data_IF_194599737274
#
_entry.id   IF_194599737274
#
_cell.length_a   1.000
_cell.length_b   1.000
_cell.length_c   1.000
_cell.angle_alpha   90.00
_cell.angle_beta   90.00
_cell.angle_gamma   90.00
#
_symmetry.space_group_name_H-M   'P 1'
#
loop_
_entity.id
_entity.type
_entity.pdbx_description
1 polymer ?
#
# COMPACT_ATOMS: atom_id res chain seq x y z
N UNK A 1 -58.48 31.52 9.53
CA UNK A 1 -57.13 31.90 8.57
C UNK A 1 -56.63 33.20 8.61
N UNK A 2 -55.81 33.63 10.65
CA UNK A 2 -55.06 34.50 10.66
C UNK A 2 -53.38 34.77 10.57
N UNK A 3 -53.38 33.41 11.04
CA UNK A 3 -51.64 32.95 11.15
C UNK A 3 -51.11 33.27 10.12
N UNK A 4 -50.91 33.27 9.24
CA UNK A 4 -50.40 32.54 7.83
C UNK A 4 -50.45 34.70 7.07
N UNK A 5 -51.02 34.69 7.62
CA UNK A 5 -50.91 36.05 6.79
C UNK A 5 -50.44 37.50 7.69
N UNK A 6 -49.58 37.05 8.69
CA UNK A 6 -49.02 38.34 9.44
C UNK A 6 -47.18 37.80 9.19
N UNK A 7 -47.13 39.72 9.42
CA UNK A 7 -45.90 39.62 8.71
C UNK A 7 -44.47 39.05 10.07
N UNK A 8 -43.94 38.63 9.24
CA UNK A 8 -42.60 37.42 10.31
C UNK A 8 -41.08 38.50 10.50
N UNK A 9 -41.13 37.84 11.72
CA UNK A 9 -39.52 39.03 12.53
C UNK A 9 -38.49 38.03 11.78
N UNK A 10 -37.61 38.45 11.34
CA UNK A 10 -35.97 38.01 10.86
C UNK A 10 -35.27 37.36 12.04
N UNK A 11 -35.26 37.63 13.16
CA UNK A 11 -34.92 36.84 14.11
C UNK A 11 -35.82 35.70 15.51
N UNK A 12 -36.94 35.57 14.65
CA UNK A 12 -37.97 35.01 15.15
C UNK A 12 -37.24 33.57 15.27
N UNK A 13 -36.77 33.03 16.47
CA UNK A 13 -36.79 31.37 16.57
C UNK A 13 -34.86 31.12 16.86
N UNK A 14 -34.50 31.99 16.47
CA UNK A 14 -32.57 32.42 15.99
C UNK A 14 -31.77 30.81 17.17
N UNK A 15 -32.59 30.80 18.51
CA UNK A 15 -31.88 29.51 19.10
C UNK A 15 -32.55 28.60 19.63
N UNK A 16 -34.00 28.62 18.43
CA UNK A 16 -35.01 27.41 18.95
C UNK A 16 -34.49 25.96 19.05
N UNK A 17 -33.56 25.91 17.56
CA UNK A 17 -33.15 25.10 17.13
C UNK A 17 -32.44 24.14 17.96
N UNK A 18 -31.26 25.02 19.08
CA UNK A 18 -29.97 24.52 19.71
C UNK A 18 -31.22 24.18 21.03
N UNK A 19 -32.03 24.73 21.27
CA UNK A 19 -32.70 24.62 22.47
C UNK A 19 -33.38 23.25 22.74
N UNK A 20 -33.98 22.74 21.55
CA UNK A 20 -34.67 21.44 20.91
C UNK A 20 -33.75 19.99 21.07
N UNK A 21 -32.25 20.94 20.46
CA UNK A 21 -30.90 19.63 20.67
C UNK A 21 -30.57 19.26 21.86
N UNK A 22 -30.69 20.52 23.19
CA UNK A 22 -30.34 20.52 24.16
C UNK A 22 -31.38 19.60 25.09
N UNK A 23 -32.50 19.19 24.42
CA UNK A 23 -33.70 18.69 25.38
C UNK A 23 -33.37 17.39 25.41
N UNK A 24 -33.18 16.70 24.24
CA UNK A 24 -32.11 15.17 24.49
C UNK A 24 -30.73 15.44 24.65
N UNK A 25 -30.37 14.79 26.07
CA UNK A 25 -29.44 14.33 26.39
C UNK A 25 -27.96 13.23 25.14
N UNK A 26 -27.48 14.48 24.93
CA UNK A 26 -26.24 14.03 23.63
C UNK A 26 -25.56 12.39 24.16
N UNK A 27 -26.03 11.73 24.20
CA UNK A 27 -25.51 10.13 24.11
C UNK A 27 -23.90 9.89 23.71
N UNK A 28 -24.26 11.05 22.21
CA UNK A 28 -22.65 10.41 21.28
C UNK A 28 -21.43 11.27 22.09
N UNK A 29 -21.88 12.63 22.77
CA UNK A 29 -21.04 13.41 23.43
C UNK A 29 -20.57 13.42 24.95
N UNK A 30 -21.44 12.13 25.40
CA UNK A 30 -21.47 11.80 26.69
C UNK A 30 -20.19 10.28 26.62
N UNK A 31 -20.09 10.04 25.68
CA UNK A 31 -19.59 8.28 25.52
C UNK A 31 -18.34 8.57 24.24
N UNK A 32 -18.21 9.12 23.02
CA UNK A 32 -17.11 9.71 22.44
C UNK A 32 -15.77 10.04 23.29
N UNK A 33 -14.66 9.10 22.56
CA UNK A 33 -13.59 10.12 22.98
C UNK A 33 -13.18 9.84 24.85
N UNK A 34 -14.08 9.46 25.13
CA UNK A 34 -14.09 9.62 26.85
C UNK A 34 -14.72 10.14 27.60
N UNK A 35 -15.80 11.09 26.64
CA UNK A 35 -16.83 12.11 27.48
C UNK A 35 -16.31 13.43 27.21
N UNK A 36 -16.99 14.39 26.74
CA UNK A 36 -16.58 15.91 26.46
C UNK A 36 -17.14 16.56 27.75
N UNK A 37 -17.20 16.00 29.07
CA UNK A 37 -17.61 16.53 30.41
C UNK A 37 -15.76 16.91 30.51
N UNK A 38 -16.06 18.78 31.42
CA UNK A 38 -14.58 18.62 32.17
C UNK A 38 -14.39 17.78 33.33
N UNK A 39 -13.34 17.12 32.87
CA UNK A 39 -12.49 16.63 33.98
C UNK A 39 -12.06 17.48 35.42
N UNK A 40 -12.31 17.13 37.09
CA UNK A 40 -11.85 18.00 37.92
C UNK A 40 -9.80 18.15 37.88
N UNK A 41 -9.07 17.52 36.99
CA UNK A 41 -7.80 17.10 37.05
C UNK A 41 -7.19 17.17 35.76
N UNK A 42 -8.00 18.23 34.92
CA UNK A 42 -7.20 18.65 33.63
C UNK A 42 -6.39 19.86 33.67
N UNK A 43 -5.47 19.39 32.91
CA UNK A 43 -3.89 19.97 33.10
C UNK A 43 -3.78 20.49 31.68
N UNK A 44 -3.89 21.95 31.85
CA UNK A 44 -3.45 22.79 30.47
C UNK A 44 -2.18 21.80 29.29
N UNK A 45 -2.25 21.48 28.12
CA UNK A 45 -1.20 20.69 27.48
C UNK A 45 -0.53 21.25 27.28
N UNK A 46 0.70 20.46 27.97
CA UNK A 46 2.30 20.63 27.75
C UNK A 46 2.76 19.90 26.56
N UNK A 47 3.65 21.02 25.61
CA UNK A 47 3.98 20.14 24.71
C UNK A 47 4.74 19.11 25.12
N UNK A 48 5.25 17.97 24.61
CA UNK A 48 6.16 17.18 24.88
C UNK A 48 7.14 17.31 23.73
N UNK A 49 8.57 16.79 24.38
CA UNK A 49 10.33 17.55 23.07
C UNK A 49 9.54 16.29 22.22
N UNK A 50 9.03 16.89 21.01
CA UNK A 50 9.34 15.66 19.86
C UNK A 50 10.57 15.19 19.30
N UNK A 51 10.65 13.85 19.78
CA UNK A 51 11.58 13.31 19.02
C UNK A 51 11.64 13.15 17.46
N UNK A 52 12.59 13.37 16.93
CA UNK A 52 12.69 13.25 15.60
C UNK A 52 12.41 12.52 14.70
N UNK A 53 10.76 12.31 14.03
CA UNK A 53 10.47 11.44 13.61
C UNK A 53 11.53 10.95 12.16
N UNK A 54 12.03 9.81 12.34
CA UNK A 54 12.60 8.95 11.58
C UNK A 54 11.79 8.41 10.41
N UNK A 55 12.33 9.19 9.39
CA UNK A 55 11.11 8.95 8.35
C UNK A 55 11.67 7.66 7.65
N UNK A 56 10.68 6.86 7.00
CA UNK A 56 11.06 5.68 6.27
C UNK A 56 11.81 6.21 4.41
N UNK A 57 12.82 5.72 4.40
CA UNK A 57 13.54 5.57 3.09
C UNK A 57 12.85 5.84 2.02
N UNK A 58 12.11 5.32 1.91
CA UNK A 58 11.25 4.79 0.68
C UNK A 58 10.04 6.17 0.58
N UNK A 59 10.02 6.85 1.19
CA UNK A 59 8.68 8.31 1.18
C UNK A 59 9.91 9.65 0.45
N UNK A 60 11.04 9.21 0.80
CA UNK A 60 11.51 10.51 -0.44
C UNK A 60 11.78 9.87 -2.29
N UNK A 61 11.33 8.55 -2.43
CA UNK A 61 11.61 7.88 -3.76
C UNK A 61 10.14 8.44 -4.40
N UNK A 62 10.19 8.84 -5.56
CA UNK A 62 9.28 9.06 -6.44
C UNK A 62 8.37 7.94 -6.90
N UNK A 63 7.01 8.31 -6.76
CA UNK A 63 6.03 7.18 -6.72
C UNK A 63 6.08 6.53 -7.95
N UNK A 64 6.72 7.05 -9.30
CA UNK A 64 7.03 6.03 -10.26
C UNK A 64 8.20 6.00 -10.33
N UNK A 65 9.22 5.34 -9.80
CA UNK A 65 10.63 4.60 -9.80
C UNK A 65 10.21 3.33 -9.23
N UNK A 66 9.93 2.28 -9.88
CA UNK A 66 9.99 1.18 -9.57
C UNK A 66 10.77 0.61 -7.97
N UNK A 67 10.69 -0.15 -7.35
CA UNK A 67 11.53 -0.52 -6.06
C UNK A 67 12.62 -1.52 -6.86
N UNK A 68 14.03 -0.65 -6.29
CA UNK A 68 15.29 -1.92 -6.23
C UNK A 68 15.23 -2.63 -5.24
N UNK A 69 14.49 -3.53 -5.11
CA UNK A 69 14.59 -4.53 -4.14
C UNK A 69 16.01 -5.27 -4.38
N UNK A 70 16.96 -4.91 -4.09
CA UNK A 70 18.40 -5.73 -3.86
C UNK A 70 18.13 -7.54 -3.22
N UNK A 71 18.80 -8.10 -3.92
CA UNK A 71 18.17 -9.59 -3.26
C UNK A 71 19.95 -9.98 -3.25
N UNK A 72 20.48 -9.09 -2.02
CA UNK A 72 22.14 -10.07 -1.46
C UNK A 72 22.29 -9.39 -0.17
N UNK A 73 22.47 -10.59 0.20
CA UNK A 73 22.48 -10.84 1.64
C UNK A 73 22.12 -9.87 3.42
N UNK A 74 22.06 -11.65 4.43
CA UNK A 74 22.26 -11.68 5.67
C UNK A 74 21.83 -10.42 6.71
N UNK A 75 20.59 -10.01 7.42
CA UNK A 75 20.89 -10.89 8.66
C UNK A 75 19.57 -10.45 9.62
N UNK A 76 18.50 -11.39 9.20
CA UNK A 76 17.55 -11.59 10.39
C UNK A 76 17.33 -11.27 11.45
N UNK A 77 17.26 -10.55 12.32
CA UNK A 77 16.49 -9.77 13.80
C UNK A 77 15.61 -9.71 13.54
N UNK A 78 14.80 -10.40 13.60
CA UNK A 78 12.94 -10.92 14.24
C UNK A 78 12.74 -9.85 14.77
N UNK A 79 12.16 -8.90 15.19
CA UNK A 79 11.77 -8.00 15.87
C UNK A 79 10.41 -8.10 16.30
N UNK A 80 9.88 -8.81 17.10
CA UNK A 80 8.30 -8.97 17.88
C UNK A 80 7.91 -7.69 17.61
N UNK A 81 7.02 -7.20 17.06
CA UNK A 81 6.24 -6.16 17.90
C UNK A 81 5.36 -6.83 18.31
N UNK A 82 5.36 -6.12 19.73
CA UNK A 82 4.66 -6.36 21.28
C UNK A 82 3.93 -5.05 21.52
N UNK A 83 2.82 -5.28 20.99
CA UNK A 83 1.61 -4.23 21.13
C UNK A 83 1.62 -3.93 22.72
N UNK A 84 2.22 -2.79 23.12
CA UNK A 84 2.49 -2.28 24.68
C UNK A 84 1.01 -1.76 25.21
N UNK A 85 0.00 -2.58 25.50
CA UNK A 85 -1.43 -1.49 26.43
C UNK A 85 -0.68 -0.95 27.65
N UNK A 86 -0.85 0.55 27.63
CA UNK A 86 -0.41 1.10 28.88
C UNK A 86 -0.89 0.75 30.01
N UNK A 87 0.30 0.03 30.41
CA UNK A 87 -0.13 0.03 31.84
C UNK A 87 1.51 0.48 32.88
N UNK A 88 0.77 1.30 33.78
CA UNK A 88 1.58 2.03 34.66
C UNK A 88 3.17 1.53 34.94
N UNK A 89 4.17 2.57 34.73
CA UNK A 89 6.04 2.45 34.42
C UNK A 89 6.37 3.25 36.07
N UNK A 90 6.56 2.75 37.06
CA UNK A 90 6.97 3.64 37.85
C UNK A 90 8.60 4.30 37.56
N UNK A 91 8.84 5.48 38.23
CA UNK A 91 9.91 6.26 37.50
C UNK A 91 10.87 5.84 38.31
N UNK A 92 12.10 5.99 37.86
CA UNK A 92 13.36 5.23 38.17
C UNK A 92 14.21 6.32 39.64
N UNK A 93 14.40 5.38 40.61
CA UNK A 93 15.37 6.67 41.39
C UNK A 93 16.97 6.62 40.68
N UNK A 94 17.33 7.72 40.99
CA UNK A 94 18.48 8.76 41.07
C UNK A 94 19.27 7.75 41.33
N UNK A 95 20.53 7.27 40.62
CA UNK A 95 21.87 6.88 40.96
C UNK A 95 22.90 8.21 40.79
N UNK A 96 23.77 7.92 41.88
CA UNK A 96 24.83 9.02 41.67
C UNK A 96 25.87 8.97 41.03
N UNK A 97 26.92 10.42 40.84
CA UNK A 97 27.57 10.77 39.82
C UNK A 97 28.23 9.37 40.63
N UNK A 98 29.55 9.02 39.07
CA UNK A 98 30.86 8.43 39.42
C UNK A 98 31.33 9.14 38.18
N UNK A 99 32.48 9.81 38.41
CA UNK A 99 33.32 10.14 37.42
C UNK A 99 34.42 9.35 36.67
N UNK A 100 34.18 9.01 35.71
CA UNK A 100 35.69 8.94 35.01
C UNK A 100 35.83 9.26 33.46
N UNK A 101 37.62 9.17 33.40
CA UNK A 101 38.26 10.31 32.67
C UNK A 101 37.64 9.99 31.14
N UNK A 102 37.93 11.26 30.31
CA UNK A 102 37.78 11.20 28.57
C UNK A 102 39.10 10.87 28.21
N UNK A 103 39.55 10.18 27.64
CA UNK A 103 41.08 9.76 27.52
C UNK A 103 40.11 9.99 25.57
N UNK A 104 40.72 10.78 24.85
CA UNK A 104 41.06 11.10 23.47
C UNK A 104 41.88 10.28 22.46
N UNK A 105 41.14 9.61 21.54
CA UNK A 105 42.16 9.27 20.48
C UNK A 105 41.61 10.17 19.47
N UNK A 106 42.59 10.31 18.88
CA UNK A 106 42.19 11.39 17.45
C UNK A 106 42.24 9.91 16.16
N UNK A 107 41.93 9.67 15.53
CA UNK A 107 42.67 8.86 14.33
C UNK A 107 42.51 10.12 13.03
N UNK A 108 43.92 10.35 12.30
CA UNK A 108 43.90 10.85 11.35
C UNK A 108 44.01 9.74 10.35
N UNK A 109 43.85 9.88 9.41
CA UNK A 109 43.44 8.95 8.32
C UNK A 109 44.54 9.48 7.01
N UNK A 110 45.60 8.17 7.02
CA UNK A 110 46.74 8.03 6.20
C UNK A 110 46.03 7.27 4.86
N UNK A 111 46.10 7.74 4.02
CA UNK A 111 45.68 7.27 2.52
C UNK A 111 47.00 7.58 1.80
N UNK A 112 47.49 6.72 1.39
CA UNK A 112 48.49 6.21 0.14
C UNK A 112 47.62 6.83 -1.43
N UNK A 113 48.67 6.88 -2.23
CA UNK A 113 48.25 7.32 -3.56
C UNK A 113 48.01 6.38 -4.35
N UNK A 114 47.02 6.77 -5.76
CA UNK A 114 47.00 6.05 -6.72
C UNK A 114 45.69 5.56 -6.84
N UNK A 115 44.53 6.25 -7.32
CA UNK A 115 43.07 5.84 -8.05
C UNK A 115 42.86 6.92 -9.63
N UNK A 116 42.79 6.45 -10.67
CA UNK A 116 42.25 7.86 -11.94
C UNK A 116 41.15 8.25 -11.23
N UNK A 117 41.38 9.90 -12.06
CA UNK A 117 40.50 10.88 -12.10
C UNK A 117 39.24 10.19 -12.74
N UNK A 118 38.42 10.33 -12.01
CA UNK A 118 36.94 10.10 -11.93
C UNK A 118 36.34 11.33 -12.22
N UNK A 119 36.44 11.66 -13.64
CA UNK A 119 35.65 12.67 -13.80
C UNK A 119 34.42 12.92 -13.39
N UNK A 120 33.96 14.09 -12.70
CA UNK A 120 32.57 14.06 -11.59
C UNK A 120 31.36 14.26 -13.03
N UNK A 121 30.73 13.26 -12.49
CA UNK A 121 29.53 13.04 -14.04
C UNK A 121 29.18 14.35 -13.70
N UNK A 122 28.89 14.97 -14.70
CA UNK A 122 28.30 16.69 -14.77
C UNK A 122 26.80 15.78 -14.67
N UNK A 123 25.71 15.55 -13.71
CA UNK A 123 24.44 15.81 -13.74
C UNK A 123 23.62 16.46 -14.90
N UNK A 124 22.64 15.71 -15.35
CA UNK A 124 22.15 16.43 -16.92
C UNK A 124 21.53 17.80 -16.39
N UNK A 125 21.63 18.25 -17.42
CA UNK A 125 21.05 20.04 -17.07
C UNK A 125 19.57 20.00 -16.98
N UNK A 126 18.71 19.18 -17.03
CA UNK A 126 17.48 19.50 -16.40
C UNK A 126 17.28 19.43 -15.16
N UNK A 127 17.97 18.21 -14.26
CA UNK A 127 18.32 17.95 -12.81
C UNK A 127 19.15 19.52 -12.45
N UNK A 128 19.76 19.99 -12.96
CA UNK A 128 20.50 21.34 -12.14
C UNK A 128 19.30 22.12 -12.84
N UNK A 129 18.76 22.66 -13.33
CA UNK A 129 17.72 23.56 -13.65
C UNK A 129 16.63 23.03 -12.83
N UNK A 130 16.39 22.32 -12.77
CA UNK A 130 15.00 21.71 -11.70
C UNK A 130 15.69 22.30 -10.49
N UNK A 131 16.82 21.12 -9.63
CA UNK A 131 17.34 22.00 -8.53
C UNK A 131 17.63 23.02 -7.88
N UNK A 132 18.04 24.06 -9.01
CA UNK A 132 18.06 25.70 -9.25
C UNK A 132 17.10 26.10 -8.71
N UNK A 133 15.86 26.03 -9.19
CA UNK A 133 14.26 26.49 -9.57
C UNK A 133 13.88 26.22 -7.98
N UNK A 134 14.19 24.96 -7.35
CA UNK A 134 13.36 24.44 -6.30
C UNK A 134 14.21 25.45 -5.04
N UNK A 135 15.59 25.40 -5.42
CA UNK A 135 16.17 26.64 -3.98
C UNK A 135 15.82 28.00 -4.30
N UNK A 136 15.56 28.68 -5.66
CA UNK A 136 15.29 29.95 -5.95
C UNK A 136 14.20 29.98 -5.10
N UNK A 137 12.74 28.87 -4.80
CA UNK A 137 11.95 29.14 -4.46
C UNK A 137 11.59 28.75 -2.86
N UNK A 138 12.80 28.09 -2.41
CA UNK A 138 12.73 28.32 -1.05
C UNK A 138 13.38 29.62 -0.49
N UNK A 139 14.66 30.21 -1.23
CA UNK A 139 15.06 31.36 -1.22
C UNK A 139 13.61 32.71 -1.19
N UNK A 140 13.42 32.61 -2.33
CA UNK A 140 11.64 33.69 -2.20
C UNK A 140 10.99 33.53 -0.82
N UNK A 141 10.76 32.45 -0.23
CA UNK A 141 9.69 31.93 0.81
C UNK A 141 10.83 32.84 1.87
N UNK A 142 11.32 32.29 1.80
CA UNK A 142 12.64 33.28 3.79
C UNK A 142 13.15 34.48 2.91
N UNK A 143 13.39 35.25 1.67
CA UNK A 143 13.32 36.73 1.32
C UNK A 143 12.14 37.52 1.85
N UNK A 144 10.52 36.55 1.29
CA UNK A 144 9.28 37.24 1.73
C UNK A 144 9.00 37.15 3.69
N UNK A 145 9.69 35.91 4.00
CA UNK A 145 9.34 35.82 5.22
C UNK A 145 10.16 37.22 6.31
N UNK A 146 11.66 36.82 6.08
CA UNK A 146 12.61 37.92 6.38
C UNK A 146 11.91 39.71 6.40
N UNK A 147 11.68 39.87 4.91
CA UNK A 147 10.68 41.35 4.51
C UNK A 147 9.49 41.03 5.62
N UNK A 148 8.80 40.45 6.04
CA UNK A 148 7.48 40.36 6.53
C UNK A 148 7.94 40.78 8.45
N UNK A 149 9.04 40.33 8.77
CA UNK A 149 9.35 40.56 10.19
C UNK A 149 10.46 41.91 10.54
N UNK A 150 10.55 42.33 9.43
CA UNK A 150 11.23 43.89 9.48
C UNK A 150 10.34 44.77 9.40
N UNK A 151 9.12 44.78 9.40
CA UNK A 151 8.22 45.98 9.12
C UNK A 151 8.37 46.59 10.26
N UNK A 152 8.79 47.66 10.51
CA UNK A 152 8.92 48.68 11.82
C UNK A 152 7.29 48.58 12.11
N UNK A 153 6.65 49.06 13.19
CA UNK A 153 5.20 49.36 13.67
C UNK A 153 5.29 50.83 13.28
N UNK A 154 4.32 51.07 12.48
CA UNK A 154 4.65 52.47 12.29
C UNK A 154 4.25 53.19 13.68
N UNK A 155 5.12 54.32 13.98
CA UNK A 155 4.75 55.38 15.06
C UNK A 155 3.70 56.21 14.56
N UNK A 156 2.98 55.75 15.94
CA UNK A 156 1.63 56.49 15.81
C UNK A 156 1.31 58.09 15.98
N UNK A 157 2.09 58.66 14.78
CA UNK A 157 1.83 60.02 14.96
C UNK A 157 0.10 60.31 14.85
N UNK A 158 -0.47 61.18 15.55
CA UNK A 158 -1.86 61.20 15.58
C UNK A 158 -2.17 62.15 14.00
N UNK A 159 -2.66 61.41 12.95
CA UNK A 159 -3.05 61.64 11.77
C UNK A 159 -4.05 63.08 11.47
N UNK A 160 -3.59 64.20 11.02
CA UNK A 160 -4.39 65.45 10.92
C UNK A 160 -5.72 64.87 9.91
N UNK A 161 -6.67 65.75 10.05
CA UNK A 161 -8.43 65.49 9.42
C UNK A 161 -8.16 65.42 8.39
N UNK A 162 -7.40 66.30 7.60
CA UNK A 162 -7.41 66.03 6.02
C UNK A 162 -6.20 64.66 5.56
N UNK A 163 -5.64 64.58 5.97
CA UNK A 163 -4.70 62.96 5.71
C UNK A 163 -5.59 62.21 6.13
N UNK A 164 -6.09 62.04 6.97
CA UNK A 164 -7.29 61.27 7.22
C UNK A 164 -8.42 60.95 6.09
N UNK A 165 -9.05 62.21 5.60
CA UNK A 165 -10.13 62.45 4.56
C UNK A 165 -8.98 62.04 3.32
N UNK A 166 -7.97 61.81 2.56
CA UNK A 166 -6.96 61.58 1.65
C UNK A 166 -6.82 60.14 1.69
N UNK A 167 -6.32 59.65 3.14
CA UNK A 167 -6.20 58.11 2.94
C UNK A 167 -7.51 57.84 3.09
N UNK A 168 -9.11 58.17 3.49
CA UNK A 168 -10.21 57.47 3.21
C UNK A 168 -10.68 57.62 1.66
N UNK A 169 -10.31 58.87 0.53
CA UNK A 169 -10.46 58.84 -0.67
C UNK A 169 -9.91 57.48 -1.04
N UNK A 170 -8.25 57.19 -1.15
CA UNK A 170 -7.70 56.51 -1.32
C UNK A 170 -7.93 54.63 -1.43
N UNK A 171 -8.46 54.71 -0.32
CA UNK A 171 -9.03 53.52 0.04
C UNK A 171 -10.67 53.45 -0.29
N UNK A 172 -11.52 54.23 -0.40
CA UNK A 172 -12.91 53.97 -1.14
C UNK A 172 -12.20 53.82 -2.83
N UNK A 173 -11.10 54.09 -3.33
CA UNK A 173 -10.89 53.84 -4.63
C UNK A 173 -10.23 52.22 -4.40
N UNK A 174 -9.75 52.09 -3.76
CA UNK A 174 -9.29 50.76 -3.35
C UNK A 174 -10.33 49.46 -3.50
N UNK A 175 -11.35 50.19 -2.74
CA UNK A 175 -12.55 49.20 -2.19
C UNK A 175 -13.90 48.95 -3.80
N UNK A 176 -13.41 50.12 -3.97
CA UNK A 176 -14.32 50.36 -5.74
C UNK A 176 -13.83 49.14 -6.37
N UNK A 177 -12.62 49.53 -7.09
CA UNK A 177 -11.84 48.11 -7.96
C UNK A 177 -11.99 47.05 -7.37
N UNK A 178 -11.57 46.27 -5.75
CA UNK A 178 -12.13 45.18 -5.37
C UNK A 178 -13.17 45.01 -5.56
N UNK A 179 -14.15 45.53 -5.64
CA UNK A 179 -15.87 45.21 -5.85
C UNK A 179 -15.99 45.24 -7.06
N UNK A 180 -15.44 46.09 -7.69
CA UNK A 180 -15.70 45.76 -9.41
C UNK A 180 -14.62 44.23 -9.76
N UNK A 181 -13.44 43.84 -9.44
CA UNK A 181 -12.88 42.75 -9.50
C UNK A 181 -13.77 41.68 -8.77
N UNK A 182 -14.97 41.26 -8.20
CA UNK A 182 -15.19 40.58 -7.38
C UNK A 182 -16.49 40.21 -8.37
N UNK A 183 -17.15 41.51 -8.44
CA UNK A 183 -18.21 41.27 -9.64
C UNK A 183 -17.93 40.72 -10.83
N UNK A 184 -16.64 40.84 -11.48
CA UNK A 184 -15.95 40.23 -12.34
C UNK A 184 -15.82 38.36 -12.57
N UNK A 185 -15.23 38.53 -10.82
CA UNK A 185 -14.97 36.86 -10.59
C UNK A 185 -16.52 36.10 -10.41
N UNK A 186 -17.44 37.03 -9.66
CA UNK A 186 -18.73 35.95 -9.75
C UNK A 186 -19.61 35.90 -10.97
N UNK A 187 -19.15 36.90 -11.74
CA UNK A 187 -19.99 36.74 -13.03
C UNK A 187 -18.87 35.68 -13.88
N UNK A 188 -17.40 35.73 -13.57
CA UNK A 188 -16.87 34.39 -14.46
C UNK A 188 -17.64 32.85 -14.09
N UNK A 189 -17.40 32.72 -12.77
CA UNK A 189 -17.81 31.73 -12.31
C UNK A 189 -19.29 31.40 -12.54
N UNK A 190 -20.37 32.02 -12.59
CA UNK A 190 -21.75 32.01 -13.01
C UNK A 190 -21.62 31.35 -14.35
N UNK A 191 -20.47 31.73 -15.60
CA UNK A 191 -20.24 31.90 -16.73
C UNK A 191 -19.95 29.98 -17.08
N UNK A 192 -18.78 29.73 -16.09
CA UNK A 192 -18.21 28.65 -15.94
C UNK A 192 -18.97 27.61 -15.65
N UNK A 193 -20.15 26.88 -16.17
CA UNK A 193 -20.83 25.40 -16.14
C UNK A 193 -20.08 24.60 -16.16
N UNK A 194 -19.39 23.66 -15.11
CA UNK A 194 -18.70 22.49 -15.23
C UNK A 194 -19.60 21.58 -16.14
N UNK A 195 -19.51 21.28 -17.45
CA UNK A 195 -19.88 20.64 -18.17
C UNK A 195 -19.44 19.06 -17.79
N UNK A 196 -19.90 18.24 -17.15
CA UNK A 196 -19.48 16.77 -17.10
C UNK A 196 -19.51 16.33 -18.12
N UNK A 197 -17.93 15.99 -18.92
CA UNK A 197 -17.85 14.84 -19.76
C UNK A 197 -18.70 13.35 -19.10
N UNK A 198 -20.08 13.19 -19.73
CA UNK A 198 -20.40 11.89 -19.38
C UNK A 198 -19.51 11.28 -20.36
N UNK A 199 -18.83 10.07 -20.10
CA UNK A 199 -17.89 8.95 -20.66
C UNK A 199 -19.19 7.96 -21.32
N UNK A 200 -19.20 8.47 -22.70
CA UNK A 200 -19.60 7.84 -23.84
C UNK A 200 -19.03 6.64 -24.51
N UNK A 201 -18.02 6.19 -23.57
CA UNK A 201 -17.37 5.10 -24.20
C UNK A 201 -18.06 3.29 -24.05
N UNK A 202 -17.36 2.76 -24.70
CA UNK A 202 -18.00 1.40 -24.98
C UNK A 202 -17.66 0.39 -23.29
N UNK A 203 -18.46 0.84 -22.50
CA UNK A 203 -17.55 0.14 -21.51
C UNK A 203 -18.46 -1.16 -20.65
N UNK A 204 -17.65 -1.92 -20.35
CA UNK A 204 -17.89 -2.56 -19.82
C UNK A 204 -18.56 -2.69 -17.99
N UNK A 205 -20.13 -2.98 -18.01
CA UNK A 205 -21.18 -2.83 -17.11
C UNK A 205 -21.06 -3.80 -16.23
N UNK A 206 -20.59 -3.66 -14.38
CA UNK A 206 -20.80 -4.71 -13.55
C UNK A 206 -22.21 -4.21 -12.86
N UNK A 207 -23.44 -5.64 -12.92
CA UNK A 207 -24.81 -5.36 -12.01
C UNK A 207 -24.71 -6.36 -11.00
N UNK A 208 -25.22 -6.09 -9.98
CA UNK A 208 -25.58 -6.88 -8.62
C UNK A 208 -26.71 -6.53 -8.34
N UNK A 209 -27.59 -7.50 -8.65
CA UNK A 209 -28.98 -7.13 -8.42
C UNK A 209 -30.08 -8.62 -7.43
N UNK A 210 -30.54 -8.36 -6.68
CA UNK A 210 -31.12 -8.93 -5.60
C UNK A 210 -32.20 -9.62 -6.47
N UNK A 211 -32.46 -10.65 -6.81
CA UNK A 211 -33.18 -11.55 -7.26
C UNK A 211 -33.96 -13.06 -6.48
N UNK A 212 -35.29 -13.07 -6.96
CA UNK A 212 -36.20 -14.50 -5.85
C UNK A 212 -35.08 -15.67 -6.40
N UNK A 213 -35.22 -16.52 -5.29
CA UNK A 213 -34.69 -17.63 -5.43
C UNK A 213 -35.41 -18.82 -5.57
N UNK A 214 -35.65 -19.16 -7.10
CA UNK A 214 -37.16 -19.93 -7.45
C UNK A 214 -36.67 -21.50 -7.61
N UNK A 215 -37.16 -22.25 -6.98
CA UNK A 215 -36.89 -23.79 -6.58
C UNK A 215 -38.38 -24.11 -7.46
N UNK A 216 -37.75 -24.93 -8.35
CA UNK A 216 -38.54 -26.22 -9.48
C UNK A 216 -38.98 -27.07 -8.99
N UNK A 217 -40.46 -27.42 -8.03
CA UNK A 217 -40.99 -28.47 -7.34
C UNK A 217 -42.00 -29.23 -8.37
N UNK A 218 -41.47 -30.51 -9.00
CA UNK A 218 -42.26 -30.97 -10.26
C UNK A 218 -43.69 -31.76 -9.33
N UNK A 219 -44.93 -31.57 -9.78
CA UNK A 219 -45.89 -32.09 -8.89
C UNK A 219 -46.26 -33.42 -9.52
N UNK A 220 -46.70 -34.41 -8.78
CA UNK A 220 -46.96 -35.55 -9.36
C UNK A 220 -47.81 -35.69 -10.65
N UNK A 221 -48.53 -35.04 -11.22
CA UNK A 221 -48.92 -34.33 -12.55
C UNK A 221 -47.86 -33.63 -13.69
N UNK A 222 -46.75 -33.82 -13.16
CA UNK A 222 -45.54 -33.48 -14.33
C UNK A 222 -45.83 -31.77 -15.05
N UNK A 223 -46.58 -30.94 -13.70
CA UNK A 223 -46.80 -29.84 -13.91
C UNK A 223 -45.21 -28.93 -12.98
N UNK A 224 -44.63 -28.16 -13.93
CA UNK A 224 -43.37 -27.60 -13.15
C UNK A 224 -44.08 -26.11 -12.46
N UNK A 225 -44.07 -26.38 -11.01
CA UNK A 225 -44.70 -24.87 -10.33
C UNK A 225 -43.27 -24.20 -9.96
N UNK A 226 -43.36 -22.64 -10.19
CA UNK A 226 -41.91 -22.39 -9.84
C UNK A 226 -42.28 -21.46 -8.23
N UNK A 227 -41.70 -22.30 -7.45
CA UNK A 227 -42.10 -21.85 -6.19
C UNK A 227 -40.69 -20.85 -5.59
N UNK A 228 -41.25 -19.39 -5.10
CA UNK A 228 -40.28 -18.17 -4.51
C UNK A 228 -40.03 -18.82 -3.35
N UNK A 229 -38.84 -19.20 -2.91
CA UNK A 229 -38.09 -19.61 -1.27
C UNK A 229 -37.75 -18.83 -0.56
N UNK A 230 -37.23 -17.62 -1.59
CA UNK A 230 -36.01 -16.53 -0.92
C UNK A 230 -35.76 -15.56 -1.94
N UNK A 231 -34.66 -14.68 -1.25
CA UNK A 231 -33.66 -13.68 -2.39
C UNK A 231 -32.08 -14.22 -2.56
N UNK A 232 -31.90 -14.42 -3.66
CA UNK A 232 -30.30 -14.45 -3.76
C UNK A 232 -29.99 -13.08 -4.68
N UNK A 233 -28.30 -13.20 -4.47
CA UNK A 233 -28.28 -11.82 -5.37
C UNK A 233 -27.80 -12.76 -6.68
N UNK A 234 -27.72 -11.70 -7.79
CA UNK A 234 -27.07 -12.37 -8.82
C UNK A 234 -26.71 -10.93 -9.60
N UNK A 235 -25.34 -11.62 -10.45
CA UNK A 235 -24.29 -10.66 -10.38
C UNK A 235 -23.89 -11.07 -12.00
N UNK A 236 -24.71 -9.49 -12.95
CA UNK A 236 -24.63 -9.53 -14.42
C UNK A 236 -23.42 -8.73 -15.05
N UNK A 237 -22.58 -8.81 -15.57
CA UNK A 237 -21.52 -8.22 -16.43
C UNK A 237 -22.17 -8.19 -18.16
N UNK A 238 -22.22 -6.75 -18.25
CA UNK A 238 -22.54 -6.51 -19.32
C UNK A 238 -21.82 -6.26 -20.75
N UNK A 239 -21.53 -6.61 -21.49
CA UNK A 239 -20.73 -5.92 -22.66
C UNK A 239 -21.14 -5.43 -23.77
N UNK A 240 -20.39 -4.27 -24.01
CA UNK A 240 -20.58 -3.19 -25.11
C UNK A 240 -21.08 -4.05 -26.33
N UNK A 241 -20.00 -4.83 -26.86
CA UNK A 241 -20.18 -5.88 -28.33
C UNK A 241 -19.59 -7.00 -27.64
N UNK A 242 -20.28 -7.82 -28.59
CA UNK A 242 -19.81 -9.31 -28.56
C UNK A 242 -18.38 -10.16 -29.06
N UNK A 243 -17.38 -9.08 -29.38
CA UNK A 243 -16.46 -8.95 -29.64
C UNK A 243 -15.04 -8.87 -28.50
N UNK A 244 -15.71 -7.61 -27.53
CA UNK A 244 -15.14 -7.50 -26.10
C UNK A 244 -15.33 -9.13 -25.60
N UNK A 245 -16.53 -9.11 -25.45
CA UNK A 245 -16.59 -10.12 -24.94
C UNK A 245 -15.69 -11.65 -25.23
N UNK A 246 -15.61 -11.91 -26.23
CA UNK A 246 -14.48 -12.55 -27.19
C UNK A 246 -13.65 -12.71 -26.71
N UNK A 247 -12.91 -11.19 -26.40
CA UNK A 247 -11.23 -11.26 -26.51
C UNK A 247 -10.95 -11.22 -25.02
N UNK A 248 -11.86 -10.75 -23.88
CA UNK A 248 -11.54 -10.93 -22.83
C UNK A 248 -11.74 -12.19 -21.86
N UNK A 249 -12.85 -12.82 -22.20
CA UNK A 249 -12.96 -13.78 -21.67
C UNK A 249 -12.60 -14.99 -22.70
N UNK A 250 -12.16 -16.16 -22.50
CA UNK A 250 -11.31 -17.39 -22.48
C UNK A 250 -12.53 -18.19 -22.71
N UNK A 251 -13.22 -18.42 -23.83
CA UNK A 251 -14.29 -19.56 -24.29
C UNK A 251 -13.77 -21.00 -24.39
N UNK A 252 -12.28 -21.01 -24.44
CA UNK A 252 -11.69 -22.41 -24.79
C UNK A 252 -11.26 -22.79 -23.38
N UNK A 253 -12.40 -24.08 -23.20
CA UNK A 253 -12.59 -24.94 -21.52
C UNK A 253 -10.64 -25.57 -21.66
N UNK A 254 -10.05 -24.86 -20.78
CA UNK A 254 -8.51 -25.62 -20.53
C UNK A 254 -8.79 -27.40 -20.94
N UNK A 255 -7.59 -27.41 -21.97
CA UNK A 255 -7.70 -28.58 -22.18
C UNK A 255 -7.38 -29.55 -20.90
N UNK A 256 -7.98 -30.66 -20.20
CA UNK A 256 -7.88 -31.42 -18.94
C UNK A 256 -6.43 -32.31 -19.43
N UNK A 257 -5.53 -31.66 -18.08
CA UNK A 257 -4.18 -31.88 -17.58
C UNK A 257 -4.29 -33.49 -18.07
N UNK A 258 -3.54 -33.69 -19.10
CA UNK A 258 -3.38 -35.37 -19.32
C UNK A 258 -1.96 -35.97 -18.23
N UNK A 259 -2.13 -36.67 -17.57
CA UNK A 259 -1.45 -37.36 -16.68
C UNK A 259 -0.65 -38.35 -17.74
N UNK A 260 0.81 -38.15 -17.00
CA UNK A 260 1.52 -39.35 -17.48
C UNK A 260 1.70 -40.62 -16.95
N UNK A 261 1.86 -41.30 -17.91
CA UNK A 261 1.57 -42.59 -18.28
C UNK A 261 3.52 -43.27 -17.30
N UNK A 262 3.35 -44.43 -16.51
CA UNK A 262 4.65 -44.66 -15.64
C UNK A 262 5.43 -45.57 -16.80
N UNK A 263 5.90 -45.71 -17.31
CA UNK A 263 7.37 -46.57 -18.19
C UNK A 263 7.32 -48.27 -18.09
N UNK A 264 7.24 -48.66 -16.49
CA UNK A 264 7.30 -50.05 -15.92
C UNK A 264 6.25 -50.25 -16.09
N UNK A 265 5.18 -49.62 -15.54
CA UNK A 265 3.97 -50.49 -14.86
C UNK A 265 2.75 -49.63 -15.78
N UNK A 266 2.71 -49.06 -16.98
CA UNK A 266 1.69 -48.48 -18.07
C UNK A 266 0.16 -47.94 -17.17
N UNK A 267 0.58 -47.65 -16.11
CA UNK A 267 -0.45 -47.42 -14.90
C UNK A 267 -0.31 -45.60 -14.95
N UNK A 268 -1.53 -44.53 -14.55
CA UNK A 268 -0.96 -43.18 -13.99
C UNK A 268 0.11 -42.73 -13.30
N UNK A 269 0.60 -42.52 -13.63
CA UNK A 269 1.81 -41.84 -12.71
C UNK A 269 1.84 -40.80 -11.62
N UNK A 270 1.78 -40.81 -10.45
CA UNK A 270 2.07 -40.00 -9.07
C UNK A 270 3.29 -39.37 -9.38
N UNK A 271 4.39 -39.80 -9.37
CA UNK A 271 5.28 -38.84 -9.42
C UNK A 271 6.30 -38.91 -10.49
N UNK A 272 7.23 -38.24 -10.60
CA UNK A 272 8.01 -38.09 -11.30
C UNK A 272 9.17 -38.45 -10.68
N UNK A 273 10.62 -38.80 -11.64
CA UNK A 273 11.93 -38.89 -10.73
C UNK A 273 12.68 -37.63 -12.02
N UNK A 274 13.45 -37.13 -10.77
CA UNK A 274 14.09 -35.55 -10.67
C UNK A 274 15.57 -36.09 -11.60
N UNK A 275 15.85 -36.64 -11.23
CA UNK A 275 17.15 -37.52 -12.26
C UNK A 275 16.72 -38.15 -13.96
N UNK A 276 16.23 -39.24 -13.86
CA UNK A 276 15.65 -39.91 -15.14
C UNK A 276 14.64 -39.25 -16.21
N UNK A 277 14.22 -37.77 -15.55
CA UNK A 277 12.74 -37.28 -15.47
C UNK A 277 11.83 -38.71 -16.33
N UNK A 278 11.73 -39.00 -15.88
CA UNK A 278 10.65 -40.68 -15.79
C UNK A 278 9.51 -40.62 -14.82
N UNK A 279 8.08 -40.43 -15.72
CA UNK A 279 7.29 -40.99 -15.07
C UNK A 279 7.08 -42.13 -14.08
N UNK A 280 6.99 -42.34 -12.47
CA UNK A 280 6.31 -43.20 -11.99
C UNK A 280 5.45 -43.60 -11.21
N UNK A 281 4.60 -44.52 -11.25
CA UNK A 281 3.35 -44.82 -10.37
C UNK A 281 3.34 -45.22 -9.10
N UNK A 282 4.26 -45.81 -8.53
CA UNK A 282 4.75 -47.04 -7.52
C UNK A 282 6.08 -46.68 -7.20
N UNK A 283 6.74 -46.85 -5.76
CA UNK A 283 8.04 -46.81 -5.58
C UNK A 283 8.83 -47.58 -6.02
N UNK A 284 8.48 -49.27 -6.25
CA UNK A 284 8.88 -50.48 -7.05
C UNK A 284 8.80 -49.69 -8.65
N UNK A 285 8.25 -49.20 -8.92
CA UNK A 285 8.55 -48.42 -10.68
C UNK A 285 9.58 -47.92 -10.42
N UNK A 286 10.24 -46.79 -9.64
CA UNK A 286 10.42 -45.80 -9.32
C UNK A 286 11.86 -46.50 -9.39
N UNK A 287 12.07 -47.80 -8.17
CA UNK A 287 13.35 -48.21 -8.15
C UNK A 287 14.14 -49.08 -9.05
N UNK A 288 12.80 -49.50 -10.09
CA UNK A 288 13.17 -50.30 -11.41
C UNK A 288 13.88 -49.10 -12.16
N UNK A 289 13.15 -48.07 -12.39
CA UNK A 289 13.77 -47.07 -13.38
C UNK A 289 14.78 -46.18 -12.93
N UNK A 290 15.46 -46.25 -11.45
CA UNK A 290 16.87 -45.86 -11.52
C UNK A 290 17.85 -47.02 -11.65
N UNK A 291 17.67 -48.30 -11.41
CA UNK A 291 18.33 -49.32 -11.63
C UNK A 291 18.79 -49.12 -13.02
N UNK A 292 17.40 -49.68 -14.11
CA UNK A 292 17.94 -49.17 -15.28
C UNK A 292 19.13 -47.98 -15.56
N UNK A 293 18.68 -46.95 -15.01
CA UNK A 293 18.92 -46.04 -15.95
C UNK A 293 20.64 -46.19 -15.44
N UNK A 294 20.76 -46.39 -13.99
CA UNK A 294 22.35 -47.14 -13.86
C UNK A 294 23.44 -47.49 -14.72
N UNK A 295 22.57 -48.73 -14.92
CA UNK A 295 23.06 -49.61 -15.82
C UNK A 295 22.92 -49.37 -17.18
N UNK A 296 22.39 -48.24 -17.92
CA UNK A 296 22.49 -47.48 -19.01
C UNK A 296 24.08 -46.67 -18.75
N UNK A 297 24.14 -46.36 -17.69
CA UNK A 297 25.36 -45.58 -17.30
C UNK A 297 26.80 -46.34 -17.40
N UNK A 298 26.48 -47.61 -16.80
CA UNK A 298 27.13 -48.46 -16.92
C UNK A 298 27.97 -49.03 -17.92
N UNK A 299 27.07 -49.18 -19.01
CA UNK A 299 27.44 -49.42 -20.33
C UNK A 299 28.07 -47.84 -21.02
N UNK A 300 27.39 -46.52 -21.04
CA UNK A 300 27.37 -45.89 -21.83
C UNK A 300 28.78 -44.76 -21.65
N UNK A 301 29.77 -45.14 -20.24
CA UNK A 301 30.45 -44.31 -20.06
C UNK A 301 31.88 -45.10 -19.42
N UNK A 302 33.17 -44.17 -19.97
CA UNK A 302 34.06 -44.63 -20.15
C UNK A 302 34.72 -45.08 -19.15
N UNK A 303 34.93 -46.53 -18.82
CA UNK A 303 35.92 -47.03 -17.43
C UNK A 303 36.91 -46.17 -16.97
N UNK A 304 37.35 -45.46 -18.04
CA UNK A 304 39.18 -45.16 -17.28
C UNK A 304 39.00 -43.41 -16.67
N UNK A 305 37.72 -43.06 -16.41
CA UNK A 305 37.43 -41.42 -15.29
C UNK A 305 37.05 -42.18 -13.97
N UNK A 306 38.75 -41.31 -13.41
CA UNK A 306 38.54 -42.30 -11.96
C UNK A 306 37.39 -41.87 -11.44
N UNK A 307 36.58 -40.85 -11.26
CA UNK A 307 35.58 -40.71 -10.46
C UNK A 307 34.42 -41.75 -10.42
N UNK A 308 34.50 -42.29 -11.74
CA UNK A 308 33.52 -43.45 -12.65
C UNK A 308 33.63 -44.63 -11.73
N UNK A 309 34.47 -44.99 -12.14
CA UNK A 309 35.36 -46.35 -11.55
C UNK A 309 35.10 -46.41 -10.01
N UNK A 310 35.72 -45.52 -9.57
CA UNK A 310 35.42 -45.27 -7.77
C UNK A 310 33.39 -45.83 -7.61
N UNK A 311 32.68 -44.90 -8.45
CA UNK A 311 31.48 -45.00 -8.23
C UNK A 311 30.76 -46.45 -8.55
N UNK A 312 31.44 -47.01 -9.66
CA UNK A 312 31.30 -48.11 -10.25
C UNK A 312 31.47 -49.34 -9.04
N UNK A 313 32.79 -49.36 -8.82
CA UNK A 313 33.03 -50.51 -7.65
C UNK A 313 32.19 -50.06 -6.39
N UNK A 314 31.73 -49.04 -5.74
CA UNK A 314 30.68 -48.86 -5.23
C UNK A 314 29.94 -49.68 -4.99
N UNK A 315 29.32 -49.18 -6.59
CA UNK A 315 27.61 -50.04 -7.12
C UNK A 315 27.54 -51.41 -7.02
N UNK A 316 29.22 -52.03 -7.43
CA UNK A 316 29.60 -53.44 -7.48
C UNK A 316 29.38 -54.04 -5.91
N UNK A 317 29.70 -53.27 -5.06
CA UNK A 317 29.26 -53.62 -3.40
C UNK A 317 28.40 -53.69 -3.40
N UNK A 318 27.67 -52.69 -2.65
CA UNK A 318 26.14 -52.52 -2.70
C UNK A 318 25.26 -52.93 -3.38
N UNK A 319 25.51 -53.76 -4.65
CA UNK A 319 24.34 -55.02 -5.63
C UNK A 319 24.81 -56.64 -4.61
N UNK A 320 26.14 -56.56 -4.55
CA UNK A 320 26.42 -57.60 -3.96
C UNK A 320 25.90 -57.83 -2.23
N UNK A 321 26.01 -56.93 -1.78
CA UNK A 321 25.38 -56.67 -0.45
C UNK A 321 23.52 -56.56 -0.38
N UNK A 322 23.00 -56.58 -1.34
CA UNK A 322 21.87 -56.24 -1.54
C UNK A 322 21.27 -58.12 -2.08
N UNK A 323 21.90 -58.62 -2.66
CA UNK A 323 21.63 -60.20 -3.02
C UNK A 323 21.70 -60.77 -1.66
N UNK A 324 23.07 -60.41 -0.76
CA UNK A 324 23.54 -61.29 0.47
C UNK A 324 22.16 -61.09 1.35
N UNK A 325 21.74 -59.89 1.63
CA UNK A 325 20.22 -59.39 2.32
C UNK A 325 18.95 -60.24 1.88
N UNK A 326 19.07 -60.50 0.73
CA UNK A 326 18.05 -61.89 -0.02
C UNK A 326 18.03 -62.90 0.45
N UNK A 327 18.97 -63.35 -0.02
CA UNK A 327 19.42 -65.00 0.47
C UNK A 327 19.09 -65.25 1.65
N UNK A 328 19.82 -63.73 2.94
CA UNK A 328 19.22 -64.33 4.12
C UNK A 328 17.95 -64.06 4.64
N UNK A 329 17.08 -63.45 3.57
CA UNK A 329 15.10 -63.44 4.36
C UNK A 329 14.37 -64.66 3.58
N UNK A 330 15.44 -65.44 2.53
CA UNK A 330 14.38 -66.37 1.97
C UNK A 330 14.82 -67.47 2.92
N UNK A 331 16.25 -67.72 3.68
CA UNK A 331 15.65 -68.70 4.64
C UNK A 331 15.21 -68.06 5.77
#
# INVERSE_FOLDING_TARGET
MLATTRQKRANAGNRMATLLENEEADDFYSSAYGGFQDEADDVEYSEEEEESEDTDSDISLDEKDEPVSDPEEEEKAKRKHRVVTKAYKEPPKMKVKKEAKKVAFKMEPVASASAPVVEKKQMRESTTLKSLEAKQRTQAKENKKSQESKKKQPENYPLTQEQLLEEAKITELKNLKSLEMFQRLELEKKKTKLAKHACTEPMIRYHSVAMPLVEVVEDENKKQENIVVGRCTRNFITFPDENTMKEYFNFEKPKPVTKSTCIVTRMPARYFDPLTKQPSANLTAFRIIREAYYTQLEKKVDSRLPHVAKWLEWRKQMKAAKQSNKNIKTH
#
